data_IF_999576064251
#
_entry.id   IF_999576064251
#
_cell.length_a   1.000
_cell.length_b   1.000
_cell.length_c   1.000
_cell.angle_alpha   90.00
_cell.angle_beta   90.00
_cell.angle_gamma   90.00
#
_symmetry.space_group_name_H-M   'P 1'
#
loop_
_entity.id
_entity.type
_entity.pdbx_description
1 polymer ?
#
# COMPACT_ATOMS: atom_id res chain seq x y z
N UNK A 1 -14.01 1.30 -35.00
CA UNK A 1 -14.11 2.33 -34.21
C UNK A 1 -12.99 1.88 -32.90
N UNK A 2 -12.10 2.73 -32.51
CA UNK A 2 -10.97 2.32 -31.76
C UNK A 2 -11.49 2.65 -30.60
N UNK A 3 -11.94 1.55 -29.65
CA UNK A 3 -11.43 1.69 -28.36
C UNK A 3 -10.22 2.19 -27.79
N UNK A 4 -10.27 3.65 -27.78
CA UNK A 4 -9.44 4.17 -27.10
C UNK A 4 -9.76 4.10 -26.09
N UNK A 5 -8.94 2.83 -24.72
CA UNK A 5 -8.38 2.40 -23.77
C UNK A 5 -7.82 4.21 -22.86
N UNK A 6 -9.16 4.27 -22.65
CA UNK A 6 -8.43 6.25 -21.85
C UNK A 6 -7.15 5.40 -20.27
N UNK A 7 -6.15 6.30 -20.37
CA UNK A 7 -5.34 6.08 -19.81
C UNK A 7 -5.72 5.76 -17.96
N UNK A 8 -6.15 4.38 -17.69
CA UNK A 8 -6.58 4.54 -16.13
C UNK A 8 -5.59 5.03 -15.44
N UNK A 9 -6.27 5.92 -14.70
CA UNK A 9 -4.87 6.45 -13.31
C UNK A 9 -4.95 5.13 -12.97
N UNK A 10 -3.65 4.92 -13.02
CA UNK A 10 -2.98 3.83 -12.13
C UNK A 10 -2.28 4.64 -10.87
N UNK A 11 -2.82 4.08 -9.36
CA UNK A 11 -1.61 4.67 -8.74
C UNK A 11 -0.71 3.71 -8.36
N UNK A 12 -0.34 2.94 -9.74
CA UNK A 12 0.89 2.48 -9.58
C UNK A 12 1.84 2.79 -10.61
N UNK A 13 2.07 3.62 -10.60
CA UNK A 13 3.51 4.91 -11.73
C UNK A 13 4.77 4.64 -10.79
N UNK A 14 5.32 3.39 -11.46
CA UNK A 14 6.51 3.56 -11.13
C UNK A 14 7.49 5.16 -11.01
N UNK A 15 7.87 5.70 -10.25
CA UNK A 15 8.94 6.54 -10.08
C UNK A 15 10.16 5.61 -10.24
N UNK A 16 11.05 6.27 -11.15
CA UNK A 16 12.21 6.17 -10.99
C UNK A 16 13.40 6.93 -10.00
N UNK A 17 12.79 7.95 -9.50
CA UNK A 17 13.56 8.38 -8.54
C UNK A 17 13.09 8.07 -7.06
N UNK A 18 13.59 8.40 -5.92
CA UNK A 18 13.71 7.44 -4.77
C UNK A 18 12.79 8.75 -4.13
N UNK A 19 11.44 8.03 -3.49
CA UNK A 19 10.11 8.98 -3.32
C UNK A 19 9.99 8.23 -1.72
N UNK A 20 10.01 9.31 -0.86
CA UNK A 20 9.51 9.47 0.41
C UNK A 20 8.03 8.70 0.49
N UNK A 21 7.85 8.35 1.19
CA UNK A 21 6.25 7.89 1.38
C UNK A 21 5.66 7.57 2.96
N UNK A 22 4.96 6.53 3.24
CA UNK A 22 4.11 6.30 3.93
C UNK A 22 3.80 4.71 3.51
N UNK A 23 4.25 3.75 4.71
CA UNK A 23 3.74 2.34 4.35
C UNK A 23 2.74 2.12 5.39
N UNK A 24 1.29 1.83 5.65
CA UNK A 24 0.73 1.02 6.57
C UNK A 24 0.40 -0.54 7.15
N UNK A 25 0.96 -1.05 7.42
CA UNK A 25 0.95 -2.42 7.82
C UNK A 25 -0.21 -3.15 8.77
N UNK A 26 -0.81 -4.01 8.22
CA UNK A 26 -1.75 -4.39 8.45
C UNK A 26 -1.25 -6.03 9.01
N UNK A 27 -1.43 -6.37 10.33
CA UNK A 27 -1.06 -7.76 10.77
C UNK A 27 -2.20 -8.67 10.87
N UNK A 28 -2.02 -10.22 10.65
CA UNK A 28 -3.03 -10.81 10.88
C UNK A 28 -2.88 -12.05 10.43
N UNK A 29 -3.02 -12.97 11.68
CA UNK A 29 -2.38 -14.64 11.55
C UNK A 29 -1.32 -14.83 11.24
N UNK A 30 -0.72 -13.97 11.47
CA UNK A 30 1.27 -14.24 11.75
C UNK A 30 1.64 -13.72 10.52
N UNK A 31 0.62 -13.29 9.92
CA UNK A 31 1.30 -12.60 7.74
C UNK A 31 0.68 -10.54 8.41
N UNK A 32 1.16 -10.25 7.17
CA UNK A 32 1.55 -8.87 7.19
C UNK A 32 0.97 -8.38 5.65
N UNK A 33 -0.32 -7.48 5.70
CA UNK A 33 -0.34 -7.09 4.35
C UNK A 33 0.03 -5.01 4.57
N UNK A 34 0.51 -5.10 3.36
CA UNK A 34 1.49 -3.96 3.31
C UNK A 34 1.01 -2.48 2.56
N UNK A 35 0.48 -1.71 3.08
CA UNK A 35 0.02 -0.69 1.86
C UNK A 35 1.01 0.54 1.84
N UNK A 36 1.54 1.14 0.85
CA UNK A 36 2.39 2.13 0.75
C UNK A 36 1.74 2.86 -0.01
N UNK A 37 2.72 4.27 -0.04
CA UNK A 37 2.06 6.02 -0.56
C UNK A 37 2.80 6.36 -0.63
N UNK A 38 2.90 7.75 -1.39
CA UNK A 38 3.31 9.03 -1.53
C UNK A 38 3.16 10.31 -1.07
N UNK A 39 1.34 9.51 -1.02
CA UNK A 39 0.99 10.82 -1.00
C UNK A 39 0.67 11.99 -2.33
N UNK A 40 1.10 11.33 -3.40
CA UNK A 40 0.98 12.24 -4.47
C UNK A 40 0.45 11.61 -5.89
N UNK A 41 1.34 10.45 -5.95
CA UNK A 41 0.53 9.49 -7.33
C UNK A 41 0.72 7.93 -6.86
N UNK A 42 1.39 7.68 -5.72
CA UNK A 42 1.30 6.25 -5.65
C UNK A 42 0.57 5.68 -4.17
N UNK A 43 -0.22 4.76 -4.45
CA UNK A 43 -0.69 4.07 -3.43
C UNK A 43 -1.22 2.87 -3.71
N UNK A 44 -0.67 1.73 -3.14
CA UNK A 44 -0.86 0.13 -3.60
C UNK A 44 -0.40 -0.64 -2.46
N UNK A 45 -1.01 -1.69 -2.41
CA UNK A 45 -1.10 -2.91 -1.76
C UNK A 45 0.31 -4.09 -2.08
N UNK A 46 1.28 -3.90 -2.30
CA UNK A 46 2.58 -4.50 -2.91
C UNK A 46 3.47 -3.76 -2.35
N UNK A 47 4.40 -5.55 -1.81
CA UNK A 47 5.79 -5.21 -1.75
C UNK A 47 6.43 -6.51 -1.89
N UNK A 48 7.43 -6.24 -2.57
CA UNK A 48 8.22 -7.46 -3.54
C UNK A 48 8.54 -8.09 -2.69
N UNK A 49 9.47 -7.61 -1.72
CA UNK A 49 10.40 -7.63 -0.62
C UNK A 49 9.88 -8.30 0.61
N UNK A 50 8.41 -8.79 0.66
CA UNK A 50 7.64 -9.41 2.57
C UNK A 50 7.04 -10.12 1.64
N UNK A 51 7.34 -10.95 0.42
CA UNK A 51 6.39 -12.02 -0.01
C UNK A 51 6.60 -13.22 1.24
N UNK A 52 7.64 -13.51 1.73
CA UNK A 52 7.51 -14.41 2.96
C UNK A 52 6.77 -14.32 4.36
N UNK A 53 6.13 -13.08 4.35
CA UNK A 53 5.20 -12.57 6.02
C UNK A 53 4.24 -11.99 5.00
N UNK A 54 3.98 -11.86 3.74
CA UNK A 54 2.49 -11.42 3.22
C UNK A 54 1.44 -12.02 2.92
N UNK A 55 0.91 -11.45 3.57
CA UNK A 55 -0.85 -11.96 3.40
C UNK A 55 -0.63 -11.29 1.88
N UNK A 56 -0.69 -12.57 1.13
CA UNK A 56 -1.17 -12.16 -0.15
C UNK A 56 -2.60 -12.20 -0.39
N UNK A 57 -4.02 -13.02 -0.10
CA UNK A 57 -5.04 -12.95 -0.18
C UNK A 57 -5.65 -11.80 0.09
N UNK A 58 -5.23 -10.66 1.56
CA UNK A 58 -5.56 -9.86 2.35
C UNK A 58 -4.93 -8.87 1.12
N UNK A 59 -3.68 -8.82 1.17
CA UNK A 59 -3.08 -8.05 0.22
C UNK A 59 -3.33 -7.79 -1.08
N UNK A 60 -4.04 -8.56 -2.09
CA UNK A 60 -4.97 -8.72 -3.12
C UNK A 60 -6.02 -7.95 -3.21
N UNK A 61 -7.54 -8.25 -2.01
CA UNK A 61 -8.33 -7.77 -1.95
C UNK A 61 -7.96 -6.06 -1.54
N UNK A 62 -7.11 -5.70 -0.58
CA UNK A 62 -6.61 -4.77 -0.50
C UNK A 62 -6.27 -3.54 -1.64
N UNK A 63 -5.26 -4.47 -2.68
CA UNK A 63 -5.21 -3.99 -3.92
C UNK A 63 -6.35 -3.60 -5.03
N UNK A 64 -7.24 -4.63 -5.19
CA UNK A 64 -8.34 -4.67 -5.91
C UNK A 64 -9.15 -3.34 -5.60
N UNK A 65 -9.67 -3.17 -4.25
CA UNK A 65 -10.40 -1.81 -3.77
C UNK A 65 -9.46 -0.72 -4.33
N UNK A 66 -8.25 -0.36 -4.14
CA UNK A 66 -7.68 0.63 -4.43
C UNK A 66 -7.76 0.88 -6.06
N UNK A 67 -7.46 -0.11 -6.93
CA UNK A 67 -7.84 -0.01 -8.40
C UNK A 67 -9.27 0.52 -8.73
N UNK A 68 -10.19 -0.29 -7.78
CA UNK A 68 -11.47 0.06 -7.68
C UNK A 68 -11.23 1.89 -8.03
N UNK A 69 -11.07 2.33 -6.78
CA UNK A 69 -11.25 3.86 -6.33
C UNK A 69 -10.05 4.49 -7.21
N UNK A 70 -9.41 3.99 -7.67
CA UNK A 70 -8.68 4.53 -9.17
C UNK A 70 -9.31 4.54 -10.78
N UNK A 71 -9.84 3.36 -11.08
CA UNK A 71 -11.31 3.43 -11.98
C UNK A 71 -12.41 4.56 -11.96
N UNK A 72 -12.66 4.80 -10.63
CA UNK A 72 -14.05 5.85 -10.33
C UNK A 72 -12.78 7.20 -10.49
N UNK A 73 -11.66 7.49 -10.87
CA UNK A 73 -11.10 8.54 -10.50
C UNK A 73 -11.10 9.31 -9.40
N UNK A 74 -10.98 8.48 -8.22
CA UNK A 74 -11.59 8.97 -6.74
C UNK A 74 -9.65 9.59 -6.43
N UNK A 75 -9.29 10.70 -5.27
CA UNK A 75 -8.32 11.22 -5.47
C UNK A 75 -7.65 10.29 -4.27
N UNK A 76 -6.22 10.63 -3.97
CA UNK A 76 -5.40 9.44 -3.20
C UNK A 76 -6.21 9.84 -1.38
N UNK A 77 -6.35 11.23 -1.14
CA UNK A 77 -6.83 11.01 0.21
C UNK A 77 -7.90 10.81 0.43
N UNK A 78 -8.77 10.41 -0.33
CA UNK A 78 -10.02 10.15 -0.13
C UNK A 78 -10.15 8.61 -0.25
N UNK A 79 -9.51 8.23 -1.30
CA UNK A 79 -9.27 7.05 -1.84
C UNK A 79 -8.92 5.95 -0.38
N UNK A 80 -8.12 6.77 0.54
CA UNK A 80 -7.67 6.63 2.18
C UNK A 80 -8.43 6.43 3.04
N UNK A 81 -9.07 7.50 2.92
CA UNK A 81 -10.16 7.60 3.76
C UNK A 81 -11.35 6.43 3.85
N UNK A 82 -11.94 6.17 2.29
CA UNK A 82 -12.38 5.16 2.16
C UNK A 82 -11.98 3.68 2.37
N UNK A 83 -10.90 3.52 2.09
CA UNK A 83 -9.83 2.39 2.40
C UNK A 83 -9.83 1.77 3.90
N UNK A 84 -9.60 3.60 4.89
CA UNK A 84 -9.49 3.03 6.23
C UNK A 84 -10.83 2.43 7.15
N UNK A 85 -12.16 3.39 6.58
CA UNK A 85 -13.45 2.99 6.89
C UNK A 85 -13.82 1.42 6.27
N UNK A 86 -12.99 0.87 5.47
CA UNK A 86 -13.38 -0.59 4.50
C UNK A 86 -12.89 -1.75 5.19
N UNK A 87 -11.23 -1.03 5.72
CA UNK A 87 -10.66 -2.14 5.91
C UNK A 87 -10.15 -1.68 7.73
N UNK A 88 -10.39 -0.54 8.50
CA UNK A 88 -9.85 -0.16 9.71
C UNK A 88 -8.68 0.76 9.62
N UNK A 89 -8.02 1.01 10.67
CA UNK A 89 -7.25 1.53 11.18
C UNK A 89 -5.69 0.26 11.43
N UNK A 90 -4.61 0.89 10.27
CA UNK A 90 -3.46 0.33 10.32
C UNK A 90 -2.90 -0.15 11.85
N UNK A 91 -2.27 -1.53 11.87
CA UNK A 91 -2.00 -2.07 13.13
C UNK A 91 -0.01 -1.16 13.74
N UNK A 92 0.62 -0.93 12.49
CA UNK A 92 1.24 -0.08 12.20
C UNK A 92 1.60 0.60 11.02
N UNK A 93 2.09 2.56 11.16
CA UNK A 93 2.47 2.99 10.30
C UNK A 93 4.19 3.18 10.22
N UNK A 94 4.44 3.34 9.32
CA UNK A 94 5.81 3.56 9.16
C UNK A 94 5.93 4.25 8.12
N UNK A 95 6.70 5.45 8.34
CA UNK A 95 7.47 6.09 7.16
C UNK A 95 8.70 5.83 6.34
N UNK A 96 8.36 5.68 5.08
CA UNK A 96 9.55 5.08 4.15
C UNK A 96 10.61 5.93 3.76
N UNK A 97 11.56 5.73 3.46
CA UNK A 97 12.53 6.73 2.93
C UNK A 97 12.41 6.72 1.50
N UNK A 98 11.89 5.62 0.63
CA UNK A 98 11.52 5.25 -0.37
C UNK A 98 10.13 4.52 -0.73
N UNK A 99 9.09 5.04 -1.23
CA UNK A 99 8.05 4.09 -1.77
C UNK A 99 8.01 3.10 -2.57
N UNK A 100 9.47 2.55 -3.19
CA UNK A 100 9.72 1.82 -4.22
C UNK A 100 9.97 0.07 -2.95
N UNK A 101 10.74 0.76 -2.36
CA UNK A 101 10.97 -0.62 -1.30
C UNK A 101 11.01 -0.13 0.28
N UNK A 102 9.76 -0.45 0.91
CA UNK A 102 8.89 -0.14 2.14
C UNK A 102 9.62 -1.25 3.15
N UNK A 103 10.55 -2.46 2.63
CA UNK A 103 10.19 -3.62 2.80
C UNK A 103 11.47 -3.46 3.99
N UNK A 104 12.48 -2.96 4.30
CA UNK A 104 13.33 -2.71 5.33
C UNK A 104 13.00 -2.21 6.93
N UNK A 105 12.03 -1.73 6.35
CA UNK A 105 11.67 -0.33 7.83
C UNK A 105 10.28 -0.58 8.21
N UNK A 106 9.37 -1.81 7.24
CA UNK A 106 8.38 -2.41 7.92
C UNK A 106 8.73 -3.52 8.50
N UNK A 107 10.24 -4.35 8.07
CA UNK A 107 10.66 -5.27 8.90
C UNK A 107 11.43 -4.44 10.53
N UNK A 108 11.46 -3.47 10.38
CA UNK A 108 12.06 -2.50 11.70
C UNK A 108 10.83 -2.58 12.55
N UNK A 109 9.92 -2.29 12.05
CA UNK A 109 8.82 -1.25 12.59
C UNK A 109 8.53 -3.03 13.50
N UNK A 110 8.69 -3.86 12.64
CA UNK A 110 7.77 -4.97 13.07
C UNK A 110 8.33 -6.08 14.24
N UNK A 111 9.71 -5.66 14.04
CA UNK A 111 10.81 -6.02 15.48
C UNK A 111 10.55 -5.23 16.28
N UNK A 112 10.41 -4.32 16.27
CA UNK A 112 10.40 -3.93 17.24
C UNK A 112 8.89 -3.48 17.95
N UNK A 113 7.49 -3.56 17.22
CA UNK A 113 6.40 -4.04 17.71
C UNK A 113 6.41 -5.26 18.33
N UNK A 114 7.36 -6.01 18.63
CA UNK A 114 7.65 -7.24 18.77
C UNK A 114 8.21 -7.55 19.66
N UNK A 115 9.10 -6.34 19.96
CA UNK A 115 9.60 -6.39 21.66
C UNK A 115 9.16 -5.56 22.62
N UNK A 116 8.04 -4.85 22.45
CA UNK A 116 7.26 -4.58 23.42
C UNK A 116 5.75 -4.94 23.61
N UNK A 117 5.83 -5.90 23.33
CA UNK A 117 5.23 -7.61 23.69
C UNK A 117 5.53 -8.56 24.81
#
# INVERSE_FOLDING_TARGET
>A
MGLELLPSKRYHVKRPDVARGTAWVYQGGGKVAVIKFDGAKILTATSKNLMDIRDAARGDTMQDFLLDCAERDVPIEEAKSQFLEHFGQPDIVVEAADVNDVAPEVRAALAADTSMK
#
